data_IF_610873333269
#
_entry.id   IF_610873333269
#
_cell.length_a   1.000
_cell.length_b   1.000
_cell.length_c   1.000
_cell.angle_alpha   90.00
_cell.angle_beta   90.00
_cell.angle_gamma   90.00
#
_symmetry.space_group_name_H-M   'P 1'
#
loop_
_entity.id
_entity.type
_entity.pdbx_description
1 polymer ?
#
# COMPACT_ATOMS: atom_id res chain seq x y z
N UNK A 1 -8.11 7.31 5.31
CA UNK A 1 -7.95 7.30 7.05
C UNK A 1 -8.90 6.68 7.60
N UNK A 2 -8.81 5.92 9.09
CA UNK A 2 -9.96 5.16 9.36
C UNK A 2 -10.25 5.88 10.57
N UNK A 3 -11.24 6.42 11.28
CA UNK A 3 -11.91 7.39 12.32
C UNK A 3 -12.99 6.84 13.12
N UNK A 4 -12.40 7.17 14.55
CA UNK A 4 -14.26 7.24 15.01
C UNK A 4 -14.05 8.70 15.65
N UNK A 5 -15.17 8.92 16.71
CA UNK A 5 -15.08 10.22 17.38
C UNK A 5 -13.94 10.53 18.47
N UNK A 6 -13.40 9.76 18.94
CA UNK A 6 -11.97 9.77 19.75
C UNK A 6 -10.80 8.78 19.24
N UNK A 7 -10.84 8.38 18.07
CA UNK A 7 -9.36 7.64 17.29
C UNK A 7 -9.59 7.53 15.78
N UNK A 8 -7.81 7.83 15.52
CA UNK A 8 -7.48 7.83 14.06
C UNK A 8 -6.42 7.58 13.64
N UNK A 9 -6.82 6.58 12.22
CA UNK A 9 -5.65 5.84 11.72
C UNK A 9 -5.54 6.25 10.80
N UNK A 10 -4.43 6.55 10.36
CA UNK A 10 -3.39 6.87 8.57
C UNK A 10 -2.96 5.96 8.11
N UNK A 11 -4.06 6.06 6.57
CA UNK A 11 -2.80 4.62 5.51
C UNK A 11 -2.60 5.54 5.11
N UNK A 12 -1.14 5.44 4.57
CA UNK A 12 -0.52 5.96 3.20
C UNK A 12 -0.14 7.47 3.17
N UNK A 13 0.31 7.60 2.59
CA UNK A 13 0.06 9.63 2.58
C UNK A 13 -0.23 9.80 0.63
N UNK A 14 -0.23 8.88 -0.32
CA UNK A 14 0.03 9.38 -0.89
C UNK A 14 1.25 9.68 -1.85
N UNK A 15 1.04 10.36 -3.17
CA UNK A 15 2.08 11.52 -3.82
C UNK A 15 2.47 12.70 -3.16
N UNK A 16 3.69 13.11 -3.04
CA UNK A 16 4.16 14.22 -2.72
C UNK A 16 3.46 15.60 -3.19
N UNK A 17 2.28 15.45 -4.03
CA UNK A 17 1.42 16.46 -4.82
C UNK A 17 0.21 16.04 -3.78
N UNK A 18 -0.51 15.13 -3.12
CA UNK A 18 -1.49 14.55 -3.23
C UNK A 18 -1.41 15.11 -1.44
N UNK A 19 -0.70 15.36 -0.86
CA UNK A 19 -0.13 16.17 0.90
C UNK A 19 -0.90 17.19 0.85
N UNK A 20 -0.60 17.98 0.16
CA UNK A 20 -0.79 19.52 0.28
C UNK A 20 -3.12 19.47 0.05
N UNK A 21 -3.53 18.52 -0.46
CA UNK A 21 -5.03 17.69 -0.15
C UNK A 21 -5.68 17.82 1.02
N UNK A 22 -4.80 16.73 1.53
CA UNK A 22 -5.05 16.42 2.88
C UNK A 22 -4.48 16.98 4.07
N UNK A 23 -3.27 17.62 3.57
CA UNK A 23 -2.71 17.83 5.19
C UNK A 23 -3.57 18.76 6.04
N UNK A 24 -4.28 19.56 5.70
CA UNK A 24 -5.72 20.73 6.48
C UNK A 24 -6.49 20.08 7.20
N UNK A 25 -7.15 18.65 6.63
CA UNK A 25 -7.53 18.11 7.09
C UNK A 25 -7.51 16.91 8.10
N UNK A 26 -5.95 16.08 8.18
CA UNK A 26 -5.36 15.62 9.57
C UNK A 26 -5.18 17.04 10.69
N UNK A 27 -4.77 18.31 10.00
CA UNK A 27 -4.77 19.17 11.07
C UNK A 27 -5.79 19.91 12.18
N UNK A 28 -7.11 19.05 11.33
CA UNK A 28 -8.25 19.18 12.28
C UNK A 28 -8.75 18.54 13.17
N UNK A 29 -7.38 17.08 12.85
CA UNK A 29 -7.54 16.45 14.43
C UNK A 29 -6.84 16.39 15.17
N UNK A 30 -7.25 15.59 16.67
CA UNK A 30 -6.74 16.06 17.83
C UNK A 30 -4.84 15.14 17.91
N UNK A 31 -4.87 14.21 17.10
CA UNK A 31 -3.89 13.29 17.05
C UNK A 31 -4.12 12.43 16.21
N UNK A 32 -2.90 11.48 15.68
CA UNK A 32 -3.11 10.45 15.32
C UNK A 32 -2.50 8.81 15.62
N UNK A 33 -3.55 8.18 16.02
CA UNK A 33 -3.25 7.00 16.86
C UNK A 33 -1.82 6.33 16.47
N UNK A 34 -2.35 5.89 14.93
CA UNK A 34 -1.86 4.72 14.26
C UNK A 34 -1.64 5.57 12.72
N UNK A 35 -0.02 5.17 12.52
CA UNK A 35 0.25 5.32 10.99
C UNK A 35 0.52 4.14 10.34
N UNK A 36 -0.14 3.57 9.81
CA UNK A 36 -0.08 2.69 8.77
C UNK A 36 0.83 3.10 7.37
N UNK A 37 1.98 2.58 7.34
CA UNK A 37 2.50 3.04 5.94
C UNK A 37 3.37 1.27 5.23
N UNK A 38 1.79 1.10 3.69
CA UNK A 38 1.79 -0.10 3.41
C UNK A 38 3.03 -0.49 2.95
N UNK A 39 3.39 -0.33 2.18
CA UNK A 39 4.95 -0.63 1.54
C UNK A 39 5.96 0.90 0.85
N UNK A 40 7.05 0.69 0.31
CA UNK A 40 7.87 1.87 -0.01
C UNK A 40 8.13 2.10 -1.25
N UNK A 41 6.54 2.65 -2.35
CA UNK A 41 6.47 2.82 -3.41
C UNK A 41 5.77 4.40 -2.90
N UNK A 42 6.22 5.20 -4.35
CA UNK A 42 6.46 6.67 -4.08
C UNK A 42 4.83 7.12 -3.63
N UNK A 43 4.21 6.62 -4.81
CA UNK A 43 2.49 7.11 -4.75
C UNK A 43 1.83 6.51 -2.76
N UNK A 44 2.52 6.24 -2.25
CA UNK A 44 2.02 5.70 -0.43
C UNK A 44 2.98 6.55 0.35
N UNK A 45 4.31 6.49 -0.11
CA UNK A 45 5.18 6.88 1.00
C UNK A 45 5.71 8.40 1.24
N UNK A 46 5.51 8.75 -0.43
CA UNK A 46 6.04 10.34 -0.80
C UNK A 46 5.17 11.91 0.03
N UNK A 47 3.74 11.66 0.64
CA UNK A 47 3.18 12.55 0.99
C UNK A 47 3.33 12.04 2.38
N UNK A 48 3.63 11.30 2.89
CA UNK A 48 4.13 10.86 4.64
C UNK A 48 5.46 11.54 4.50
N UNK A 49 6.48 11.09 3.70
CA UNK A 49 7.82 12.05 3.53
C UNK A 49 7.68 13.41 3.88
N UNK A 50 6.62 14.20 3.36
CA UNK A 50 6.45 15.58 3.75
C UNK A 50 5.67 15.69 4.66
N UNK A 51 4.95 15.17 5.42
CA UNK A 51 4.25 15.25 6.82
C UNK A 51 4.92 14.74 7.78
N UNK A 52 6.24 14.11 7.56
CA UNK A 52 7.42 13.74 8.97
C UNK A 52 8.20 15.11 8.60
N UNK A 53 8.66 15.05 7.50
CA UNK A 53 9.57 16.35 7.27
C UNK A 53 9.41 18.03 7.88
N UNK A 54 7.83 18.27 7.73
CA UNK A 54 7.50 19.09 8.56
C UNK A 54 7.01 19.10 10.35
N UNK A 55 6.52 17.73 10.14
CA UNK A 55 6.09 17.32 11.85
C UNK A 55 7.65 17.57 12.85
N UNK A 56 8.11 17.04 12.30
CA UNK A 56 10.10 17.05 12.29
C UNK A 56 9.66 16.15 14.06
N UNK A 57 10.27 16.01 15.29
CA UNK A 57 10.96 15.68 16.46
C UNK A 57 8.83 14.54 16.95
N UNK A 58 9.20 13.55 16.93
CA UNK A 58 8.00 12.70 17.50
C UNK A 58 8.12 13.71 18.94
N UNK A 59 8.85 13.82 20.04
CA UNK A 59 8.25 14.01 21.29
C UNK A 59 8.00 15.79 21.54
N UNK A 60 8.45 16.20 20.23
CA UNK A 60 7.60 17.75 20.32
C UNK A 60 6.98 18.15 18.77
N UNK A 61 6.11 17.62 18.45
CA UNK A 61 5.74 18.07 16.96
C UNK A 61 5.17 18.98 16.64
N UNK A 62 5.56 19.74 15.25
CA UNK A 62 5.55 20.78 14.78
C UNK A 62 3.68 21.03 14.89
N UNK A 63 3.19 20.26 13.57
CA UNK A 63 1.98 19.93 12.84
C UNK A 63 0.93 19.20 14.04
N UNK A 64 0.97 17.46 14.38
CA UNK A 64 0.13 17.17 14.95
C UNK A 64 0.85 15.66 15.46
N UNK A 65 0.05 15.34 16.65
CA UNK A 65 0.82 14.61 17.43
C UNK A 65 0.35 13.25 16.57
N UNK A 66 1.14 12.07 16.31
CA UNK A 66 1.43 10.84 15.90
C UNK A 66 1.53 9.90 16.55
N UNK A 67 0.83 8.94 16.93
CA UNK A 67 1.70 7.55 18.07
C UNK A 67 2.25 6.25 17.75
N UNK A 68 1.28 5.47 17.07
CA UNK A 68 2.21 4.51 16.58
C UNK A 68 2.70 4.49 15.17
N UNK A 69 3.61 4.09 14.99
CA UNK A 69 3.81 4.02 12.68
C UNK A 69 4.15 2.90 13.02
N UNK A 70 3.69 1.89 11.89
CA UNK A 70 3.77 0.75 11.38
C UNK A 70 4.49 0.52 9.56
N UNK A 71 5.68 0.12 9.98
CA UNK A 71 6.27 0.39 8.10
C UNK A 71 7.33 -0.60 8.79
N UNK A 72 7.86 -1.19 7.40
CA UNK A 72 8.91 -1.83 7.19
C UNK A 72 9.66 -1.98 5.93
N UNK A 73 10.24 -0.62 6.70
CA UNK A 73 11.26 0.00 6.14
C UNK A 73 12.78 -0.74 5.95
N UNK A 74 13.79 -0.29 5.54
CA UNK A 74 14.93 -0.75 5.49
C UNK A 74 15.81 -1.21 7.16
N UNK A 75 15.36 -0.38 8.03
CA UNK A 75 15.62 -0.81 8.91
C UNK A 75 15.01 -2.01 9.54
N UNK A 76 13.88 -1.96 9.49
CA UNK A 76 13.09 -3.37 9.46
C UNK A 76 12.99 -4.92 8.81
N UNK A 77 13.64 -4.98 7.46
CA UNK A 77 14.05 -5.48 6.64
C UNK A 77 15.64 -6.09 7.30
N UNK A 78 16.37 -5.24 7.27
CA UNK A 78 17.60 -5.52 7.03
C UNK A 78 18.29 -5.89 8.27
N UNK A 79 17.79 -5.74 9.54
CA UNK A 79 18.07 -5.10 10.86
C UNK A 79 19.40 -6.26 11.73
N UNK A 80 19.04 -7.55 11.29
CA UNK A 80 19.98 -8.90 11.46
C UNK A 80 21.82 -8.88 11.27
N UNK A 81 21.87 -7.64 10.19
CA UNK A 81 22.96 -7.07 9.37
C UNK A 81 23.34 -5.80 9.16
N UNK A 82 23.25 -5.26 9.92
CA UNK A 82 23.39 -3.65 9.59
C UNK A 82 24.59 -3.49 10.37
N UNK A 83 25.97 -3.70 10.23
CA UNK A 83 26.91 -2.91 10.43
C UNK A 83 27.09 -1.21 10.17
N UNK A 84 27.24 -0.46 11.00
CA UNK A 84 27.54 1.26 11.56
C UNK A 84 28.98 1.68 11.00
N UNK A 85 29.11 1.26 9.63
CA UNK A 85 30.74 1.62 9.12
C UNK A 85 30.46 2.92 7.71
N UNK A 86 31.14 4.41 8.31
CA UNK A 86 30.89 4.97 7.49
C UNK A 86 32.00 4.75 6.12
N UNK A 87 33.04 4.17 6.16
CA UNK A 87 33.51 4.13 4.65
C UNK A 87 33.23 3.82 3.58
N UNK A 88 32.10 3.39 3.50
CA UNK A 88 31.13 3.11 1.83
C UNK A 88 30.12 4.03 1.60
N UNK A 89 30.16 5.08 1.94
CA UNK A 89 29.43 6.43 1.85
C UNK A 89 29.40 6.48 0.34
N UNK A 90 30.63 6.62 -0.04
CA UNK A 90 30.72 7.18 -2.01
C UNK A 90 30.12 5.75 -2.60
N UNK A 91 30.10 4.57 -2.20
CA UNK A 91 29.74 3.65 -3.12
C UNK A 91 28.06 3.66 -3.26
N UNK A 92 27.71 3.96 -2.12
CA UNK A 92 25.97 4.19 -2.04
C UNK A 92 25.69 5.72 -2.78
N UNK A 93 26.51 6.47 -3.37
CA UNK A 93 25.91 7.75 -3.85
C UNK A 93 26.09 7.36 -5.04
N UNK A 94 27.28 5.95 -5.76
CA UNK A 94 27.43 5.53 -7.04
C UNK A 94 26.26 4.96 -7.26
N UNK A 95 25.22 3.84 -6.82
CA UNK A 95 24.15 3.45 -6.39
C UNK A 95 23.51 3.84 -6.33
N UNK A 96 23.00 4.90 -6.03
CA UNK A 96 21.61 5.74 -6.34
C UNK A 96 22.07 6.66 -7.72
N UNK A 97 23.30 6.92 -8.01
CA UNK A 97 23.32 7.45 -9.58
C UNK A 97 22.80 6.58 -10.83
N UNK A 98 22.81 5.68 -10.38
CA UNK A 98 23.24 4.46 -11.21
C UNK A 98 21.93 4.09 -11.20
N UNK A 99 20.74 3.67 -10.06
CA UNK A 99 19.26 3.85 -10.37
C UNK A 99 18.60 4.62 -10.61
N UNK A 100 19.23 6.05 -10.59
CA UNK A 100 18.69 7.01 -11.56
C UNK A 100 18.75 7.26 -12.75
N UNK A 101 20.10 6.53 -13.38
CA UNK A 101 20.23 6.13 -14.76
C UNK A 101 19.95 5.54 -15.26
N UNK A 102 19.25 4.53 -14.87
CA UNK A 102 18.71 2.84 -15.37
C UNK A 102 17.53 3.04 -15.64
N UNK A 103 16.32 4.34 -14.85
CA UNK A 103 14.85 4.28 -15.50
C UNK A 103 15.03 5.65 -16.43
N UNK A 104 14.78 4.94 -17.42
CA UNK A 104 15.15 6.05 -18.82
C UNK A 104 13.31 6.43 -18.49
N UNK A 105 12.90 7.59 -18.11
CA UNK A 105 12.08 8.23 -18.62
C UNK A 105 10.97 8.95 -17.29
N UNK A 106 11.16 8.47 -16.18
CA UNK A 106 10.64 8.78 -14.93
C UNK A 106 11.59 9.78 -14.08
N UNK A 107 10.96 10.85 -13.61
CA UNK A 107 11.65 11.86 -12.54
C UNK A 107 10.47 11.67 -11.75
N UNK A 108 10.74 10.45 -11.14
CA UNK A 108 10.12 9.95 -9.32
C UNK A 108 10.67 11.27 -8.95
N UNK A 109 10.11 12.37 -8.47
CA UNK A 109 10.81 13.09 -7.65
C UNK A 109 10.87 13.06 -6.25
N UNK A 110 11.94 12.17 -6.07
CA UNK A 110 12.69 11.94 -4.69
C UNK A 110 12.98 13.29 -3.75
N UNK A 111 12.43 14.06 -2.97
CA UNK A 111 13.80 15.33 -2.22
C UNK A 111 14.56 14.57 -2.14
N UNK A 112 15.70 14.80 -2.64
CA UNK A 112 17.07 15.21 -2.78
C UNK A 112 17.68 14.27 -1.56
N UNK A 113 17.88 13.16 -1.68
CA UNK A 113 18.15 11.83 -0.55
C UNK A 113 17.80 11.86 0.68
N UNK A 114 16.52 12.15 0.73
CA UNK A 114 16.01 11.65 2.42
C UNK A 114 14.69 10.19 2.22
N UNK A 115 15.37 9.28 2.40
CA UNK A 115 14.37 8.21 2.88
C UNK A 115 13.74 8.31 4.16
N UNK A 116 12.46 7.51 3.91
CA UNK A 116 11.63 7.27 5.05
C UNK A 116 12.24 7.03 6.36
N UNK A 117 12.46 5.56 6.14
CA UNK A 117 13.13 5.04 7.11
C UNK A 117 14.11 5.93 7.74
N UNK A 118 15.23 6.71 7.21
CA UNK A 118 15.89 7.53 8.12
C UNK A 118 15.19 8.52 8.81
N UNK A 119 14.58 9.38 8.19
CA UNK A 119 13.04 10.64 8.58
C UNK A 119 12.95 9.87 9.72
N UNK A 120 12.04 9.19 10.15
CA UNK A 120 11.27 8.43 11.27
C UNK A 120 12.22 7.82 12.30
N UNK A 121 13.55 7.26 12.16
CA UNK A 121 14.18 6.99 13.03
C UNK A 121 15.34 8.55 13.54
N UNK A 122 15.37 9.08 12.91
CA UNK A 122 16.06 10.35 12.93
C UNK A 122 15.04 11.93 14.17
N UNK A 123 13.65 11.32 13.61
CA UNK A 123 13.22 12.46 14.14
C UNK A 123 12.29 11.70 15.47
N UNK A 124 12.92 10.30 15.64
CA UNK A 124 12.58 8.66 17.14
C UNK A 124 10.86 8.64 16.97
N UNK A 125 10.22 8.27 15.90
CA UNK A 125 9.40 7.78 16.11
C UNK A 125 8.96 6.13 15.78
N UNK A 126 8.11 5.85 17.24
CA UNK A 126 8.49 4.74 17.58
C UNK A 126 7.69 3.48 16.03
N UNK A 127 8.54 3.28 15.64
CA UNK A 127 8.19 2.12 14.69
C UNK A 127 8.13 0.52 15.20
N UNK A 128 6.91 -0.13 14.56
CA UNK A 128 6.80 -1.35 15.00
C UNK A 128 6.70 -2.03 16.28
N UNK A 129 5.47 -0.73 17.38
CA UNK A 129 5.70 -1.30 18.62
C UNK A 129 4.72 -2.35 18.90
N UNK A 130 5.44 -3.31 19.78
CA UNK A 130 4.35 -4.51 19.60
C UNK A 130 4.73 -6.15 18.80
N UNK A 131 5.59 -5.82 17.70
CA UNK A 131 5.76 -6.25 16.43
C UNK A 131 7.03 -7.60 17.41
N UNK A 132 7.17 -8.87 16.90
CA UNK A 132 8.54 -9.34 17.62
C UNK A 132 9.13 -9.44 16.23
N UNK A 133 10.23 -9.33 16.66
CA UNK A 133 11.82 -8.62 15.63
C UNK A 133 11.79 -7.07 14.99
N UNK A 134 10.72 -6.48 14.95
CA UNK A 134 10.50 -5.23 14.97
C UNK A 134 10.31 -5.16 13.84
N UNK A 135 9.32 -6.59 12.90
CA UNK A 135 8.93 -6.26 11.79
C UNK A 135 7.33 -6.70 11.76
N UNK A 136 6.63 -6.07 10.57
CA UNK A 136 5.27 -5.57 10.80
C UNK A 136 4.62 -7.08 9.89
N UNK A 137 4.49 -8.35 10.30
CA UNK A 137 4.19 -9.26 9.24
C UNK A 137 3.05 -10.41 9.72
N UNK A 138 2.35 -11.41 9.27
CA UNK A 138 1.64 -12.15 9.44
C UNK A 138 2.12 -12.59 10.79
N UNK A 139 3.21 -13.49 10.80
CA UNK A 139 4.15 -14.60 11.27
C UNK A 139 4.71 -13.52 12.71
N UNK A 140 4.92 -12.33 12.82
CA UNK A 140 5.49 -11.71 14.10
C UNK A 140 4.53 -10.87 14.89
N UNK A 141 3.37 -10.40 14.31
CA UNK A 141 2.16 -9.89 14.67
C UNK A 141 1.26 -10.50 14.89
N UNK A 142 0.23 -11.62 15.55
CA UNK A 142 -0.19 -12.57 15.24
C UNK A 142 -1.42 -11.66 15.67
N UNK A 143 -2.04 -10.50 16.31
CA UNK A 143 -2.91 -9.85 16.91
C UNK A 143 -2.49 -8.43 17.34
N UNK A 144 -3.15 -7.41 17.45
CA UNK A 144 -2.86 -5.68 17.67
C UNK A 144 -3.81 -5.29 18.01
N UNK A 145 -3.64 -4.83 19.25
CA UNK A 145 -4.88 -3.68 19.82
C UNK A 145 -4.39 -2.37 20.03
N UNK A 146 -5.29 -1.08 19.05
CA UNK A 146 -4.42 -0.02 19.20
C UNK A 146 -5.61 1.13 19.16
N UNK A 147 -5.88 1.69 20.40
CA UNK A 147 -6.70 2.74 20.61
C UNK A 147 -8.69 2.30 20.29
N UNK A 148 -8.54 1.00 20.40
CA UNK A 148 -9.95 0.35 20.16
C UNK A 148 -10.35 0.05 18.93
N UNK A 149 -9.27 -0.46 18.36
CA UNK A 149 -8.59 -1.03 16.77
C UNK A 149 -8.49 -2.40 17.01
N UNK A 150 -8.64 -3.11 16.65
CA UNK A 150 -8.30 -4.77 17.33
C UNK A 150 -7.75 -5.04 15.48
N UNK A 151 -6.53 -5.50 15.17
CA UNK A 151 -6.02 -5.87 13.80
C UNK A 151 -5.55 -6.99 13.86
N UNK A 152 -6.10 -8.00 12.82
CA UNK A 152 -5.91 -8.95 12.12
C UNK A 152 -4.70 -9.00 11.28
N UNK A 153 -2.96 -9.15 10.99
CA UNK A 153 -2.85 -8.89 10.06
C UNK A 153 -2.54 -10.29 9.15
N UNK A 154 -3.11 -9.82 8.00
CA UNK A 154 -2.88 -10.42 6.56
C UNK A 154 -1.45 -10.47 5.86
N UNK A 155 -0.81 -9.81 5.64
CA UNK A 155 0.45 -10.02 5.40
C UNK A 155 1.03 -8.49 5.14
N UNK A 156 2.85 -8.10 4.96
CA UNK A 156 3.22 -9.51 4.12
C UNK A 156 3.42 -10.74 4.72
N UNK A 157 3.84 -11.70 4.46
CA UNK A 157 4.51 -12.76 5.00
C UNK A 157 6.26 -12.28 5.49
N UNK A 158 6.50 -13.14 6.15
CA UNK A 158 7.65 -12.69 6.73
C UNK A 158 9.02 -13.41 5.49
N UNK A 159 8.51 -14.66 4.89
CA UNK A 159 9.09 -14.61 3.43
C UNK A 159 9.51 -13.92 2.67
N UNK A 160 8.37 -13.46 2.20
CA UNK A 160 8.75 -11.58 1.21
C UNK A 160 9.82 -10.49 1.64
N UNK A 161 9.46 -10.48 2.86
CA UNK A 161 10.51 -9.89 3.68
C UNK A 161 12.07 -10.25 3.04
N UNK A 162 11.86 -11.54 3.60
CA UNK A 162 12.76 -12.10 3.76
C UNK A 162 13.78 -12.41 2.09
N UNK A 163 12.65 -12.15 1.28
CA UNK A 163 13.31 -12.29 -0.46
C UNK A 163 13.42 -10.87 -0.41
N UNK A 164 13.02 -10.24 -0.34
CA UNK A 164 13.61 -8.88 -0.49
C UNK A 164 14.73 -8.24 -0.30
N UNK A 165 15.07 -8.58 1.35
CA UNK A 165 16.77 -8.75 2.06
C UNK A 165 17.68 -9.06 1.56
N UNK A 166 17.24 -10.43 0.50
CA UNK A 166 18.11 -11.83 -0.25
C UNK A 166 18.53 -10.55 -1.60
N UNK A 167 17.39 -10.07 -2.14
CA UNK A 167 17.22 -9.56 -3.62
C UNK A 167 18.32 -8.39 -3.35
N UNK A 168 18.40 -7.84 -2.42
CA UNK A 168 18.91 -6.49 -1.58
C UNK A 168 20.40 -7.16 -1.87
N UNK A 169 20.85 -8.01 -1.07
CA UNK A 169 22.27 -8.37 -0.97
C UNK A 169 22.64 -8.97 -2.38
N UNK A 170 21.90 -9.81 -2.70
CA UNK A 170 22.49 -9.86 -4.19
C UNK A 170 22.61 -8.70 -5.09
N UNK A 171 21.87 -7.68 -4.81
CA UNK A 171 22.55 -6.83 -5.55
C UNK A 171 24.01 -5.86 -5.43
N UNK A 172 23.72 -5.75 -3.78
CA UNK A 172 25.19 -4.86 -3.02
C UNK A 172 26.36 -5.73 -3.62
N UNK A 173 26.50 -6.92 -3.63
CA UNK A 173 27.31 -8.19 -3.73
C UNK A 173 27.58 -7.83 -5.54
N UNK A 174 26.61 -7.93 -6.75
CA UNK A 174 26.63 -7.12 -7.54
C UNK A 174 27.63 -5.90 -8.06
N UNK A 175 27.46 -5.49 -7.13
CA UNK A 175 27.87 -3.63 -7.16
C UNK A 175 29.04 -3.76 -6.50
N UNK A 176 29.47 -4.96 -5.81
CA UNK A 176 30.99 -5.03 -5.07
C UNK A 176 30.70 -4.38 -3.53
N UNK A 177 30.02 -3.65 -3.39
CA UNK A 177 29.05 -3.15 -2.09
C UNK A 177 29.70 -4.15 -1.06
N UNK A 178 30.45 -4.03 0.08
CA UNK A 178 30.86 -5.85 1.11
C UNK A 178 30.15 -5.07 2.17
N UNK A 179 29.85 -3.68 2.79
CA UNK A 179 28.91 -3.09 3.74
C UNK A 179 28.00 -2.91 3.73
N UNK A 180 27.12 -2.93 4.99
CA UNK A 180 26.17 -2.41 5.18
C UNK A 180 25.93 -1.08 6.21
N UNK A 181 25.34 -0.11 5.70
CA UNK A 181 25.29 0.94 6.56
C UNK A 181 23.70 1.47 6.56
N UNK A 182 23.53 1.39 7.77
CA UNK A 182 22.66 2.13 7.93
C UNK A 182 22.78 3.94 8.11
N UNK A 183 22.93 4.53 6.94
CA UNK A 183 22.51 5.82 7.08
C UNK A 183 21.33 6.74 6.38
N UNK A 184 21.42 8.30 5.94
CA UNK A 184 20.37 8.29 4.95
C UNK A 184 20.64 7.63 4.07
N UNK A 185 21.86 7.60 3.25
CA UNK A 185 22.60 7.58 2.10
C UNK A 185 21.58 5.66 1.55
N UNK A 186 22.10 4.99 2.73
CA UNK A 186 21.86 3.34 2.22
C UNK A 186 20.25 3.76 2.56
N UNK A 187 19.55 3.87 3.20
CA UNK A 187 18.26 4.22 3.35
C UNK A 187 17.62 4.01 2.22
N UNK A 188 17.79 5.62 1.26
CA UNK A 188 17.58 5.64 -0.33
C UNK A 188 17.88 5.00 -0.84
N UNK A 189 19.12 4.38 -0.94
CA UNK A 189 19.53 3.66 -2.09
C UNK A 189 18.48 2.18 -2.16
N UNK A 190 18.29 1.92 -1.48
CA UNK A 190 17.13 0.29 -0.64
C UNK A 190 15.90 1.27 -1.26
N UNK A 191 15.41 2.15 -0.53
CA UNK A 191 13.88 2.72 -1.38
C UNK A 191 13.89 2.83 -2.83
N UNK A 192 15.08 3.12 -2.95
CA UNK A 192 14.83 3.41 -4.59
C UNK A 192 15.16 2.10 -5.58
N UNK A 193 15.98 0.92 -5.04
CA UNK A 193 16.38 -0.27 -5.64
C UNK A 193 14.76 -0.89 -5.48
N UNK A 194 14.07 -0.94 -4.19
CA UNK A 194 12.49 -1.40 -4.44
C UNK A 194 12.01 -0.43 -5.45
N UNK A 195 11.42 0.50 -5.50
CA UNK A 195 10.86 1.38 -6.33
C UNK A 195 11.45 1.27 -7.75
N UNK A 196 12.36 0.98 -8.23
CA UNK A 196 13.00 0.74 -9.31
C UNK A 196 12.69 -0.32 -10.15
N UNK A 197 13.08 -1.72 -9.56
CA UNK A 197 13.32 -2.84 -9.77
C UNK A 197 11.75 -3.58 -9.69
N UNK A 198 10.65 -3.43 -9.11
CA UNK A 198 9.42 -3.40 -9.12
C UNK A 198 8.27 -2.59 -9.52
N UNK A 199 8.96 -1.56 -9.66
CA UNK A 199 8.12 -0.60 -10.51
C UNK A 199 7.44 -1.47 -11.86
N UNK A 200 6.21 -1.71 -11.74
CA UNK A 200 5.10 -2.11 -12.97
C UNK A 200 5.61 -1.30 -14.41
N UNK A 201 6.52 -2.62 -15.28
CA UNK A 201 6.01 -2.18 -16.46
C UNK A 201 4.78 -2.27 -16.92
N UNK A 202 3.82 -1.81 -16.68
CA UNK A 202 2.74 -1.80 -17.17
C UNK A 202 2.65 -0.51 -18.50
N UNK A 203 3.35 -0.77 -18.80
CA UNK A 203 3.47 0.23 -20.94
C UNK A 203 3.30 -0.81 -21.81
N UNK A 204 2.47 -1.77 -21.34
CA UNK A 204 2.04 -2.60 -22.77
C UNK A 204 0.62 -2.15 -23.08
N UNK A 205 0.55 -1.02 -24.03
CA UNK A 205 -0.19 -0.71 -24.44
C UNK A 205 -1.08 -1.76 -24.72
N UNK A 206 -2.05 -1.88 -24.13
CA UNK A 206 -3.26 -2.76 -24.55
C UNK A 206 -4.03 -2.21 -25.95
N UNK A 207 -3.76 -2.28 -26.99
CA UNK A 207 -4.53 -2.40 -28.39
C UNK A 207 -6.01 -2.17 -28.07
N UNK A 208 -6.34 -1.17 -27.46
CA UNK A 208 -7.97 -1.37 -27.78
C UNK A 208 -8.43 -1.64 -29.28
N UNK A 209 -8.82 -2.75 -29.58
CA UNK A 209 -9.37 -3.56 -30.28
C UNK A 209 -10.63 -3.06 -30.06
N UNK A 210 -11.47 -2.24 -30.68
CA UNK A 210 -13.32 -1.90 -30.22
C UNK A 210 -14.19 -2.95 -30.82
N UNK A 211 -13.77 -4.14 -30.03
CA UNK A 211 -14.81 -5.16 -29.59
C UNK A 211 -15.73 -4.40 -28.80
N UNK A 212 -17.23 -3.99 -28.82
CA UNK A 212 -18.36 -4.03 -27.36
C UNK A 212 -17.87 -5.09 -26.92
N UNK A 213 -16.98 -4.28 -25.49
CA UNK A 213 -16.75 -4.79 -24.14
C UNK A 213 -17.94 -5.33 -23.68
N UNK A 214 -18.59 -5.92 -23.19
CA UNK A 214 -19.64 -6.06 -22.21
C UNK A 214 -19.00 -6.68 -20.66
N UNK A 215 -19.66 -6.55 -19.81
CA UNK A 215 -19.59 -6.72 -18.76
C UNK A 215 -18.81 -8.21 -18.67
N UNK A 216 -19.57 -9.14 -18.73
CA UNK A 216 -18.83 -10.65 -18.59
C UNK A 216 -17.56 -10.89 -19.21
N UNK A 217 -17.69 -10.29 -20.44
CA UNK A 217 -16.21 -10.41 -20.87
C UNK A 217 -15.06 -9.90 -20.30
N UNK A 218 -15.31 -8.72 -19.73
CA UNK A 218 -14.67 -7.81 -18.63
C UNK A 218 -13.67 -8.92 -18.07
N UNK A 219 -15.33 -8.96 -17.07
CA UNK A 219 -15.11 -9.99 -15.87
C UNK A 219 -14.56 -11.18 -16.19
N UNK A 220 -14.47 -12.15 -17.19
CA UNK A 220 -13.82 -13.24 -17.13
C UNK A 220 -12.68 -13.19 -18.26
N UNK A 221 -11.89 -11.70 -18.05
CA UNK A 221 -10.59 -11.19 -18.75
C UNK A 221 -9.78 -12.41 -17.95
N UNK A 222 -8.36 -12.69 -19.01
CA UNK A 222 -7.39 -13.66 -18.29
C UNK A 222 -6.98 -12.57 -16.70
N UNK A 223 -6.41 -13.68 -15.59
CA UNK A 223 -6.01 -12.87 -14.81
C UNK A 223 -4.97 -13.13 -14.68
N UNK A 224 -3.75 -11.97 -14.52
CA UNK A 224 -2.45 -12.12 -14.27
C UNK A 224 -2.16 -12.01 -12.80
N UNK A 225 -1.76 -12.65 -12.20
CA UNK A 225 -1.07 -12.06 -10.86
C UNK A 225 0.06 -11.06 -11.10
N UNK A 226 -0.04 -10.06 -9.73
CA UNK A 226 0.93 -8.93 -9.01
C UNK A 226 1.75 -9.69 -8.43
N UNK A 227 3.07 -10.33 -9.08
CA UNK A 227 4.26 -10.95 -8.19
C UNK A 227 5.29 -9.48 -7.89
N UNK A 228 4.97 -8.34 -8.17
CA UNK A 228 6.15 -7.33 -7.52
C UNK A 228 6.11 -7.46 -5.91
N UNK A 229 7.63 -7.87 -5.70
CA UNK A 229 7.85 -7.76 -4.03
C UNK A 229 7.65 -6.54 -3.55
N UNK A 230 7.75 -5.64 -3.95
CA UNK A 230 7.23 -4.08 -3.31
C UNK A 230 5.94 -4.36 -2.95
N UNK A 231 4.69 -4.96 -3.90
CA UNK A 231 3.31 -4.96 -3.95
C UNK A 231 3.17 -5.56 -2.36
N UNK A 232 4.04 -6.98 -3.07
CA UNK A 232 3.39 -8.35 -2.22
C UNK A 232 3.87 -7.91 -0.40
N UNK A 233 5.01 -6.70 -0.45
CA UNK A 233 5.45 -6.60 1.06
C UNK A 233 4.61 -5.38 1.50
N UNK A 234 3.50 -5.52 0.86
CA UNK A 234 2.31 -4.13 1.36
C UNK A 234 1.84 -4.99 2.57
N UNK A 235 1.39 -4.36 3.94
CA UNK A 235 1.01 -4.01 4.62
C UNK A 235 -0.60 -4.15 4.72
N UNK A 236 -0.81 -5.48 5.03
CA UNK A 236 -2.23 -5.54 4.63
C UNK A 236 -3.17 -6.04 6.29
N UNK A 237 -4.34 -5.99 6.57
CA UNK A 237 -4.71 -6.44 7.93
C UNK A 237 -6.61 -6.46 7.70
N UNK A 238 -7.13 -6.80 8.63
CA UNK A 238 -8.40 -7.07 8.96
C UNK A 238 -8.48 -5.49 10.16
N UNK A 239 -9.09 -4.64 10.35
CA UNK A 239 -9.17 -3.75 10.99
C UNK A 239 -10.60 -3.94 11.42
N UNK A 240 -11.18 -4.59 12.99
CA UNK A 240 -12.35 -4.80 13.71
C UNK A 240 -12.23 -3.33 14.33
N UNK A 241 -12.94 -2.48 14.25
CA UNK A 241 -13.13 -1.48 14.83
C UNK A 241 -14.50 -0.46 15.10
N UNK A 242 -14.87 -0.65 16.68
CA UNK A 242 -16.10 0.00 17.30
C UNK A 242 -17.37 -1.50 16.49
N UNK A 243 -17.16 -2.43 16.37
CA UNK A 243 -17.63 -3.64 15.86
C UNK A 243 -17.95 -3.77 14.20
N UNK A 244 -17.42 -2.98 13.49
CA UNK A 244 -16.83 -2.59 11.82
C UNK A 244 -15.62 -3.33 11.50
N UNK A 245 -15.74 -4.38 10.85
CA UNK A 245 -14.46 -4.83 9.73
C UNK A 245 -14.64 -4.08 8.55
N UNK A 246 -13.11 -3.57 8.69
CA UNK A 246 -12.40 -3.30 7.40
C UNK A 246 -10.95 -3.47 6.84
N UNK A 247 -11.11 -4.60 5.75
CA UNK A 247 -10.53 -4.74 5.20
C UNK A 247 -8.93 -3.58 4.03
N UNK A 248 -8.11 -3.68 4.82
CA UNK A 248 -7.22 -2.41 4.01
C UNK A 248 -6.31 -3.56 3.31
N UNK A 249 -5.74 -3.59 2.47
CA UNK A 249 -5.26 -4.46 1.35
C UNK A 249 -4.09 -4.23 1.33
N UNK A 250 -3.53 -2.24 1.16
CA UNK A 250 -2.19 -2.09 0.27
C UNK A 250 -2.20 -1.99 -1.21
N UNK A 251 -1.24 -2.66 -1.62
CA UNK A 251 -0.90 -2.83 -3.23
C UNK A 251 -0.80 -4.39 -3.06
N UNK A 252 -1.00 -5.41 -2.33
CA UNK A 252 -1.44 -6.58 -2.05
C UNK A 252 -1.64 -7.72 -3.29
N UNK A 253 -1.65 -8.76 -3.18
CA UNK A 253 -1.45 -9.86 -4.73
C UNK A 253 -2.87 -10.23 -3.71
N UNK A 254 -3.78 -10.89 -4.56
CA UNK A 254 -4.98 -11.61 -4.15
C UNK A 254 -4.68 -12.89 -3.37
N UNK A 255 -3.61 -13.48 -3.61
CA UNK A 255 -2.67 -14.80 -3.73
C UNK A 255 -2.55 -15.06 -1.89
N UNK A 256 -2.02 -13.37 -1.55
CA UNK A 256 -1.35 -13.25 0.09
C UNK A 256 -2.69 -13.39 1.05
N UNK A 257 -3.91 -12.83 0.41
CA UNK A 257 -5.29 -13.09 0.96
C UNK A 257 -6.12 -14.27 1.00
N UNK A 258 -6.07 -14.89 0.29
CA UNK A 258 -6.59 -16.02 -0.11
C UNK A 258 -5.45 -16.75 0.74
N UNK A 259 -4.31 -16.99 1.03
CA UNK A 259 -3.59 -17.62 1.96
C UNK A 259 -3.77 -17.51 3.57
N UNK A 260 -4.07 -16.25 4.13
CA UNK A 260 -4.05 -16.31 4.77
C UNK A 260 -5.58 -16.46 5.23
N UNK A 261 -6.61 -16.56 4.80
CA UNK A 261 -7.81 -17.08 4.46
C UNK A 261 -7.98 -18.96 4.95
N UNK A 262 -7.15 -19.41 4.37
CA UNK A 262 -6.79 -20.73 4.14
C UNK A 262 -6.09 -21.12 5.41
N UNK A 263 -5.28 -20.57 5.69
CA UNK A 263 -4.26 -20.87 7.06
C UNK A 263 -5.05 -20.48 8.44
N UNK A 264 -5.92 -19.41 8.18
CA UNK A 264 -7.04 -19.57 9.26
C UNK A 264 -8.79 -20.32 9.63
N UNK A 265 -8.17 -21.00 8.01
CA UNK A 265 -9.59 -22.40 7.82
C UNK A 265 -10.61 -21.79 7.82
N UNK A 266 -10.80 -20.02 7.33
CA UNK A 266 -11.83 -19.15 7.15
C UNK A 266 -12.42 -19.86 5.59
N UNK A 267 -13.21 -20.14 5.27
CA UNK A 267 -14.07 -20.81 3.70
C UNK A 267 -14.70 -18.92 3.50
N UNK A 268 -14.95 -18.40 4.02
CA UNK A 268 -15.94 -17.04 3.57
C UNK A 268 -15.85 -16.05 4.90
N UNK A 269 -15.09 -15.08 4.25
CA UNK A 269 -15.49 -13.94 5.78
C UNK A 269 -16.79 -12.37 5.28
N UNK A 270 -17.18 -12.37 5.93
CA UNK A 270 -18.01 -10.77 5.48
C UNK A 270 -17.41 -9.71 6.34
N UNK A 271 -17.37 -8.68 5.70
CA UNK A 271 -16.77 -7.01 5.77
C UNK A 271 -17.58 -5.78 5.62
N UNK A 272 -17.46 -5.24 6.37
CA UNK A 272 -18.53 -4.35 5.97
C UNK A 272 -17.99 -3.01 5.36
N UNK A 273 -16.39 -3.07 4.82
CA UNK A 273 -15.99 -2.41 3.90
C UNK A 273 -14.61 -3.27 3.64
N UNK A 274 -14.10 -2.87 2.15
CA UNK A 274 -12.94 -3.73 1.36
C UNK A 274 -12.07 -2.24 0.87
N UNK A 275 -10.87 -1.64 1.41
CA UNK A 275 -10.14 -0.77 0.51
C UNK A 275 -8.89 -1.55 -0.59
N UNK A 276 -9.87 -1.84 -2.00
CA UNK A 276 -9.23 -2.95 -2.91
C UNK A 276 -7.75 -2.31 -3.13
N UNK A 277 -7.11 -3.81 -3.33
CA UNK A 277 -5.71 -3.58 -3.54
C UNK A 277 -5.14 -2.84 -4.97
N UNK A 278 -4.41 -2.14 -4.80
CA UNK A 278 -3.37 -1.46 -5.84
C UNK A 278 -4.26 -1.02 -7.08
N UNK A 279 -4.86 0.25 -5.87
CA UNK A 279 -6.19 1.03 -6.68
C UNK A 279 -7.04 0.92 -7.66
N UNK A 280 -7.03 -0.76 -7.73
CA UNK A 280 -8.23 -1.73 -8.44
C UNK A 280 -7.61 -2.28 -9.86
N UNK A 281 -6.16 -2.35 -9.19
CA UNK A 281 -5.42 -2.93 -10.54
C UNK A 281 -5.68 -4.18 -10.88
N UNK A 282 -6.22 -4.61 -12.36
CA UNK A 282 -6.53 -6.09 -12.92
C UNK A 282 -5.68 -7.53 -12.20
N UNK A 283 -4.50 -7.46 -12.00
CA UNK A 283 -3.74 -8.19 -11.23
C UNK A 283 -3.79 -8.36 -9.50
N UNK A 284 -4.54 -7.42 -8.93
CA UNK A 284 -4.61 -7.50 -7.81
C UNK A 284 -6.10 -7.73 -7.46
N UNK A 285 -7.25 -8.40 -8.32
CA UNK A 285 -8.76 -8.50 -8.13
C UNK A 285 -8.92 -9.65 -9.31
N UNK A 286 -9.18 -11.04 -8.27
CA UNK A 286 -9.43 -12.27 -9.14
C UNK A 286 -10.84 -12.72 -8.33
N UNK A 287 -11.27 -13.98 -9.32
CA UNK A 287 -13.06 -13.91 -8.60
C UNK A 287 -13.02 -14.76 -7.31
N UNK A 288 -12.03 -15.41 -7.45
CA UNK A 288 -11.92 -16.26 -5.63
C UNK A 288 -11.34 -14.92 -4.42
N UNK A 289 -11.13 -14.11 -4.39
CA UNK A 289 -10.71 -12.99 -3.26
C UNK A 289 -12.38 -12.81 -3.37
N UNK A 290 -13.29 -12.38 -4.22
CA UNK A 290 -14.57 -11.30 -4.16
C UNK A 290 -15.52 -12.54 -4.02
N UNK A 291 -15.50 -13.76 -3.86
CA UNK A 291 -16.31 -14.86 -3.81
C UNK A 291 -15.96 -15.41 -2.22
N UNK A 292 -15.08 -14.94 -1.65
CA UNK A 292 -14.41 -15.68 -0.14
C UNK A 292 -14.20 -14.20 0.48
N UNK A 293 -14.79 -12.90 0.43
CA UNK A 293 -14.60 -11.70 1.26
C UNK A 293 -15.58 -10.72 0.80
N UNK A 294 -16.97 -11.26 1.73
CA UNK A 294 -18.01 -10.45 1.12
C UNK A 294 -18.02 -9.14 1.59
N UNK A 295 -18.92 -8.00 0.62
CA UNK A 295 -18.78 -6.38 1.47
C UNK A 295 -19.70 -6.06 0.05
N UNK A 296 -20.32 -4.98 0.15
CA UNK A 296 -21.07 -4.42 0.05
C UNK A 296 -20.09 -2.97 -1.00
N UNK A 297 -19.09 -3.05 0.33
CA UNK A 297 -18.57 -1.15 -0.21
C UNK A 297 -17.24 -1.91 -0.60
N UNK A 298 -16.89 -0.78 -1.13
CA UNK A 298 -15.17 -1.21 -2.10
C UNK A 298 -14.85 0.12 -2.11
N UNK A 299 -13.52 0.27 -1.69
CA UNK A 299 -13.04 1.31 -1.58
C UNK A 299 -11.70 1.53 -2.57
N UNK A 300 -11.81 2.85 -3.41
CA UNK A 300 -10.52 2.86 -4.22
C UNK A 300 -10.18 4.07 -4.24
N UNK A 301 -9.14 4.22 -4.14
CA UNK A 301 -8.03 5.71 -3.70
C UNK A 301 -7.23 5.58 -5.03
N UNK A 302 -6.95 6.63 -5.68
CA UNK A 302 -6.36 6.84 -6.89
C UNK A 302 -6.87 8.32 -8.05
N UNK A 303 -6.33 9.02 -7.80
CA UNK A 303 -6.40 9.95 -9.09
C UNK A 303 -6.33 9.82 -10.49
N UNK A 304 -6.30 8.28 -10.63
CA UNK A 304 -5.67 7.37 -12.26
C UNK A 304 -4.70 8.20 -12.95
N UNK A 305 -3.85 9.47 -13.17
CA UNK A 305 -3.33 9.95 -13.53
C UNK A 305 -2.00 9.00 -14.23
N UNK A 306 -1.45 8.33 -13.39
CA UNK A 306 -0.12 7.80 -14.02
C UNK A 306 -0.42 6.59 -14.50
N UNK A 307 -1.21 5.48 -13.87
CA UNK A 307 -1.57 4.23 -14.21
C UNK A 307 -2.74 3.90 -15.19
N UNK A 308 -3.19 4.91 -14.82
CA UNK A 308 -5.13 4.41 -15.48
C UNK A 308 -5.99 3.70 -14.28
N UNK A 309 -5.42 3.18 -13.28
CA UNK A 309 -6.30 2.63 -12.40
C UNK A 309 -7.64 3.48 -11.63
N UNK A 310 -8.62 2.88 -11.39
CA UNK A 310 -9.00 0.91 -11.53
C UNK A 310 -9.16 0.83 -13.10
N UNK A 311 -8.76 -0.04 -13.46
CA UNK A 311 -8.78 -0.75 -14.25
C UNK A 311 -11.03 -1.43 -14.48
N UNK A 312 -10.98 -1.35 -15.66
CA UNK A 312 -12.69 -1.86 -15.84
C UNK A 312 -12.62 -3.48 -16.06
N UNK A 313 -12.07 -3.99 -16.35
CA UNK A 313 -12.01 -5.45 -15.55
C UNK A 313 -11.83 -6.04 -14.35
N UNK A 314 -11.08 -5.02 -13.21
CA UNK A 314 -11.33 -5.50 -11.61
C UNK A 314 -13.07 -4.92 -11.43
N UNK A 315 -13.03 -3.55 -11.86
CA UNK A 315 -14.48 -3.05 -11.14
C UNK A 315 -15.53 -4.37 -11.57
N UNK A 316 -15.42 -4.75 -13.31
CA UNK A 316 -16.33 -5.52 -13.51
C UNK A 316 -16.51 -7.17 -12.70
N UNK A 317 -15.34 -7.83 -12.64
CA UNK A 317 -14.42 -8.50 -11.70
C UNK A 317 -15.81 -8.47 -10.43
N UNK A 318 -15.64 -7.38 -9.81
CA UNK A 318 -16.37 -6.75 -8.53
C UNK A 318 -18.11 -6.97 -8.85
N UNK A 319 -18.79 -6.66 -9.81
CA UNK A 319 -19.69 -6.40 -10.29
C UNK A 319 -19.92 -7.82 -9.97
N UNK A 320 -19.38 -8.44 -11.43
CA UNK A 320 -19.87 -10.29 -11.47
C UNK A 320 -19.66 -11.02 -10.45
N UNK A 321 -19.00 -11.09 -10.11
CA UNK A 321 -18.47 -11.78 -9.16
C UNK A 321 -19.20 -12.07 -7.41
N UNK A 322 -19.46 -10.68 -7.08
CA UNK A 322 -20.21 -10.59 -5.58
C UNK A 322 -21.24 -11.47 -5.38
N UNK A 323 -20.90 -11.25 -4.36
CA UNK A 323 -22.70 -12.13 -3.63
C UNK A 323 -23.65 -11.33 -3.54
N UNK A 324 -23.79 -10.34 -3.44
CA UNK A 324 -24.39 -9.14 -2.76
C UNK A 324 -24.97 -8.45 -3.76
N UNK A 325 -26.65 -8.50 -3.72
CA UNK A 325 -27.33 -7.65 -4.90
C UNK A 325 -26.97 -6.17 -4.54
N UNK A 326 -26.44 -5.56 -3.83
CA UNK A 326 -25.95 -4.50 -4.00
C UNK A 326 -24.45 -4.40 -4.12
N UNK A 327 -24.13 -3.23 -5.27
CA UNK A 327 -22.07 -2.92 -4.85
C UNK A 327 -22.14 -1.46 -4.93
N UNK A 328 -21.02 -0.98 -4.01
CA UNK A 328 -21.09 0.46 -3.39
C UNK A 328 -19.78 0.79 -3.69
N UNK A 329 -19.43 1.54 -4.53
CA UNK A 329 -17.75 1.70 -5.28
C UNK A 329 -17.73 3.05 -4.60
N UNK A 330 -17.12 3.31 -4.05
CA UNK A 330 -16.46 4.73 -2.88
C UNK A 330 -15.40 4.96 -4.05
N UNK A 331 -15.18 5.95 -4.40
CA UNK A 331 -13.62 7.13 -4.74
C UNK A 331 -13.78 8.02 -4.10
N UNK A 332 -12.43 8.50 -4.27
CA UNK A 332 -11.55 9.67 -4.25
C UNK A 332 -11.68 10.99 -4.85
N UNK A 333 -12.07 9.84 -6.37
CA UNK A 333 -11.77 10.96 -7.55
C UNK A 333 -12.45 10.40 -8.37
N UNK A 334 -13.16 11.36 -9.43
CA UNK A 334 -13.94 10.67 -10.54
C UNK A 334 -12.86 10.41 -11.56
N UNK A 335 -13.41 8.91 -12.51
CA UNK A 335 -12.38 8.58 -13.97
C UNK A 335 -13.54 9.13 -15.06
N UNK A 336 -13.13 9.76 -15.86
CA UNK A 336 -13.80 10.26 -17.21
C UNK A 336 -13.59 8.61 -17.87
N UNK A 337 -12.54 7.73 -17.62
CA UNK A 337 -12.24 6.83 -18.50
C UNK A 337 -12.94 5.58 -18.16
N UNK A 338 -13.70 5.49 -16.99
CA UNK A 338 -14.62 4.53 -16.93
C UNK A 338 -15.91 4.58 -17.48
N UNK A 339 -16.41 3.74 -18.00
CA UNK A 339 -17.69 2.74 -17.86
C UNK A 339 -18.47 2.62 -16.89
N UNK A 340 -19.39 3.58 -16.73
CA UNK A 340 -20.04 3.42 -15.13
C UNK A 340 -21.05 2.94 -15.83
N UNK A 341 -21.61 3.18 -16.87
CA UNK A 341 -23.22 2.81 -17.70
C UNK A 341 -22.89 1.26 -17.58
N UNK A 342 -22.03 0.74 -17.84
CA UNK A 342 -21.66 -1.18 -18.18
C UNK A 342 -21.56 -1.36 -17.32
N UNK A 343 -20.79 -0.52 -16.09
CA UNK A 343 -21.20 -1.50 -14.52
C UNK A 343 -22.35 -1.44 -14.00
N UNK A 344 -23.05 -0.74 -14.67
CA UNK A 344 -24.95 -0.89 -14.40
C UNK A 344 -25.41 -1.92 -15.14
N UNK A 345 -24.94 -2.22 -15.85
CA UNK A 345 -25.67 -3.00 -16.54
C UNK A 345 -25.78 -5.02 -16.66
N UNK A 346 -25.59 -4.97 -15.10
CA UNK A 346 -25.44 -6.59 -14.70
C UNK A 346 -27.09 -6.62 -14.52
N UNK A 347 -27.73 -7.59 -14.72
CA UNK A 347 -29.17 -7.52 -14.20
C UNK A 347 -29.35 -8.54 -12.67
N UNK A 348 -29.87 -7.76 -12.21
CA UNK A 348 -29.90 -8.78 -11.14
C UNK A 348 -29.13 -7.67 -9.30
N UNK A 349 -28.78 -6.64 -10.20
CA UNK A 349 -27.22 -5.70 -9.52
C UNK A 349 -27.65 -4.49 -8.98
N UNK A 350 -27.97 -3.94 -8.00
CA UNK A 350 -27.64 -2.10 -8.17
C UNK A 350 -26.29 -1.80 -7.74
N UNK A 351 -25.77 -1.23 -8.70
CA UNK A 351 -24.57 -0.15 -8.87
C UNK A 351 -24.65 1.06 -8.58
N UNK A 352 -24.13 1.22 -7.39
CA UNK A 352 -23.66 2.92 -6.95
C UNK A 352 -22.57 3.57 -7.10
N UNK A 353 -22.55 4.78 -6.91
CA UNK A 353 -20.93 5.74 -6.97
C UNK A 353 -20.77 6.61 -6.20
N UNK A 354 -20.22 6.20 -5.28
CA UNK A 354 -19.64 7.64 -4.58
C UNK A 354 -18.33 8.74 -4.68
N UNK A 355 -18.37 9.68 -4.86
CA UNK A 355 -17.20 10.79 -5.05
C UNK A 355 -17.06 11.15 -4.20
N UNK A 356 -17.54 11.27 -2.84
CA UNK A 356 -17.48 12.37 -1.89
C UNK A 356 -15.97 12.17 -1.24
N UNK A 357 -15.48 11.03 -1.63
CA UNK A 357 -13.97 11.03 -0.11
C UNK A 357 -13.95 10.26 0.47
N UNK A 358 -15.55 10.49 1.09
CA UNK A 358 -15.94 10.09 2.53
C UNK A 358 -17.10 8.84 2.30
N UNK A 359 -16.67 8.08 3.24
CA UNK A 359 -17.91 6.94 3.95
C UNK A 359 -17.89 6.54 5.14
N UNK A 360 -19.03 6.19 5.52
CA UNK A 360 -19.91 6.52 6.75
C UNK A 360 -20.35 4.61 6.85
N UNK A 361 -20.27 3.59 7.70
CA UNK A 361 -19.98 2.35 7.40
C UNK A 361 -20.81 1.99 9.01
#
# INVERSE_FOLDING_TARGET
MISSETSFFLFDGGTASSYKEWKNEILTLPKIDGLFITHIDNDHISGIIKLIQENENHAAPNLIEIGDVFYNGVEQILKDKIINDVSNQNEFLRLNAYFDTSVQGKNIGYSEGTGLSYLLKEFGYPLNRGCTNGKFCRETTPGLSLSGMEIDVIGPSISVLDKMKNDWDNELQRQRISNRILNKIHAHSFEKYVSNIYSDEDFAGDISYSVRKNLDALANSPYLTDDSLANRSSICLLADFSGKKIMMLGDTNCETVIDWLNNKAISCLSVDAIKISHHGSKKNINKELIKRVKTKNYIICTDGKLHKHPDMEALARIVYYSTEQEVFFHFNHRHDYLDYDLLCSMPGKTVSFNFSGVIQI
#
